data_IF_415935457619
#
_entry.id   IF_415935457619
#
_cell.length_a   1.000
_cell.length_b   1.000
_cell.length_c   1.000
_cell.angle_alpha   90.00
_cell.angle_beta   90.00
_cell.angle_gamma   90.00
#
_symmetry.space_group_name_H-M   'P 1'
#
loop_
_entity.id
_entity.type
_entity.pdbx_description
1 polymer ?
#
# COMPACT_ATOMS: atom_id res chain seq x y z
N UNK A 1 -10.42 -1.94 23.02
CA UNK A 1 -9.51 -1.37 21.79
C UNK A 1 -8.80 -2.16 21.40
N UNK A 2 -9.18 -3.48 20.80
CA UNK A 2 -8.06 -4.36 19.80
C UNK A 2 -6.98 -3.94 19.24
N UNK A 3 -5.58 -3.57 19.33
CA UNK A 3 -4.51 -3.13 19.11
C UNK A 3 -4.28 -4.35 18.01
N UNK A 4 -4.59 -3.72 16.52
CA UNK A 4 -4.26 -5.03 15.40
C UNK A 4 -2.92 -4.33 15.21
N UNK A 5 -2.05 -5.78 15.54
CA UNK A 5 -0.41 -5.60 15.24
C UNK A 5 -0.53 -6.00 14.00
N UNK A 6 0.42 -5.12 13.13
CA UNK A 6 0.53 -5.36 11.47
C UNK A 6 1.95 -6.88 11.93
N UNK A 7 1.42 -7.38 11.19
CA UNK A 7 2.43 -8.90 10.37
C UNK A 7 3.53 -8.33 10.04
N UNK A 8 3.47 -7.50 8.74
CA UNK A 8 4.55 -7.18 8.60
C UNK A 8 4.38 -5.22 7.86
N UNK A 9 5.30 -4.70 7.83
CA UNK A 9 5.24 -3.28 7.40
C UNK A 9 6.22 -3.01 6.49
N UNK A 10 5.65 -2.09 5.37
CA UNK A 10 6.44 -1.67 4.73
C UNK A 10 6.18 0.01 4.36
N UNK A 11 7.73 0.61 4.09
CA UNK A 11 7.73 1.83 3.73
C UNK A 11 8.06 1.52 2.32
N UNK A 12 7.18 2.66 1.48
CA UNK A 12 7.97 2.76 -0.08
C UNK A 12 7.82 4.28 -0.18
N UNK A 13 8.67 4.75 -0.64
CA UNK A 13 8.32 6.61 -0.80
C UNK A 13 7.76 6.91 -1.97
N UNK A 14 7.72 6.14 -3.17
CA UNK A 14 6.98 6.31 -4.17
C UNK A 14 6.37 5.29 -4.97
N UNK A 15 5.16 5.47 -5.61
CA UNK A 15 3.82 4.95 -6.29
C UNK A 15 4.91 3.50 -6.68
N UNK A 16 6.01 3.83 -7.71
CA UNK A 16 6.49 3.01 -8.92
C UNK A 16 7.51 2.18 -7.64
N UNK A 17 8.04 2.54 -6.66
CA UNK A 17 9.09 1.08 -5.64
C UNK A 17 7.70 0.88 -5.12
N UNK A 18 6.92 0.72 -4.91
CA UNK A 18 5.57 0.16 -4.58
C UNK A 18 5.05 -1.31 -5.77
N UNK A 19 4.78 -0.11 -6.52
CA UNK A 19 4.90 -1.38 -7.99
C UNK A 19 5.50 -2.23 -8.50
N UNK A 20 6.82 -2.22 -8.13
CA UNK A 20 8.51 -2.79 -8.28
C UNK A 20 8.50 -3.77 -6.93
N UNK A 21 7.66 -3.67 -5.94
CA UNK A 21 8.02 -4.26 -4.85
C UNK A 21 7.16 -5.58 -4.76
N UNK A 22 5.62 -4.83 -5.10
CA UNK A 22 4.60 -6.11 -4.97
C UNK A 22 4.52 -6.83 -6.56
N UNK A 23 5.47 -6.31 -7.01
CA UNK A 23 4.87 -6.70 -8.39
C UNK A 23 3.95 -6.73 -9.08
N UNK A 24 3.38 -5.21 -8.56
CA UNK A 24 1.72 -4.76 -9.46
C UNK A 24 2.59 -4.44 -10.59
N UNK A 25 1.39 -3.98 -11.83
CA UNK A 25 1.69 -3.70 -12.77
C UNK A 25 1.41 -2.11 -12.48
N UNK A 26 1.90 -0.76 -12.26
CA UNK A 26 1.28 0.40 -12.43
C UNK A 26 0.08 0.74 -13.33
N UNK A 27 0.04 0.44 -14.57
CA UNK A 27 -1.51 0.27 -15.19
C UNK A 27 -2.49 0.13 -14.70
N UNK A 28 -2.38 -1.37 -13.53
CA UNK A 28 -3.31 -1.35 -13.00
C UNK A 28 -3.82 -0.81 -11.62
N UNK A 29 -3.27 -0.16 -11.18
CA UNK A 29 -3.67 1.07 -10.01
C UNK A 29 -3.43 2.19 -9.88
N UNK A 30 -2.57 2.60 -11.07
CA UNK A 30 -2.82 4.50 -11.69
C UNK A 30 -4.28 4.77 -12.54
N UNK A 31 -5.20 5.05 -11.07
CA UNK A 31 -6.38 5.73 -11.64
C UNK A 31 -6.09 6.92 -12.87
N UNK A 32 -7.15 7.50 -13.28
CA UNK A 32 -7.00 8.49 -13.94
C UNK A 32 -6.61 10.06 -12.95
N UNK A 33 -6.21 9.92 -12.16
CA UNK A 33 -5.04 11.12 -11.17
C UNK A 33 -3.96 10.41 -10.70
N UNK A 34 -3.12 9.13 -11.38
CA UNK A 34 -1.76 8.69 -10.76
C UNK A 34 -1.84 7.87 -10.03
N UNK A 35 -2.68 7.82 -8.84
CA UNK A 35 -2.60 6.76 -7.78
C UNK A 35 -4.23 6.54 -6.75
N UNK A 36 -4.78 5.52 -7.13
CA UNK A 36 -6.00 5.25 -6.63
C UNK A 36 -5.87 4.17 -5.42
N UNK A 37 -6.22 4.75 -4.67
CA UNK A 37 -6.24 4.02 -2.96
C UNK A 37 -6.99 2.68 -2.63
N UNK A 38 -7.76 2.66 -3.71
CA UNK A 38 -8.68 1.57 -3.78
C UNK A 38 -8.01 0.24 -4.35
N UNK A 39 -7.94 0.65 -5.88
CA UNK A 39 -6.93 -0.16 -6.59
C UNK A 39 -6.01 -0.64 -5.79
N UNK A 40 -5.46 0.20 -5.23
CA UNK A 40 -3.83 -0.39 -4.55
C UNK A 40 -4.54 -1.41 -3.54
N UNK A 41 -5.78 -1.17 -2.58
CA UNK A 41 -6.44 -2.16 -2.14
C UNK A 41 -6.63 -3.58 -2.39
N UNK A 42 -7.40 -3.35 -3.50
CA UNK A 42 -7.63 -4.64 -3.83
C UNK A 42 -6.75 -5.41 -4.97
N UNK A 43 -5.32 -5.00 -5.44
CA UNK A 43 -4.37 -5.48 -5.97
C UNK A 43 -3.88 -6.53 -4.68
N UNK A 44 -3.51 -5.37 -3.19
CA UNK A 44 -2.89 -6.21 -2.12
C UNK A 44 -3.31 -7.34 -1.58
N UNK A 45 -4.40 -7.02 -1.86
CA UNK A 45 -5.72 -8.59 -1.58
C UNK A 45 -5.62 -9.63 -2.27
N UNK A 46 -5.21 -9.22 -3.48
CA UNK A 46 -5.17 -10.44 -4.70
C UNK A 46 -3.82 -11.05 -4.10
N UNK A 47 -2.86 -10.26 -4.14
CA UNK A 47 -1.61 -10.88 -3.19
C UNK A 47 -1.55 -11.40 -2.39
N UNK A 48 -2.06 -11.27 -1.21
CA UNK A 48 -2.63 -11.91 -0.10
C UNK A 48 -3.02 -12.08 0.51
N UNK A 49 -4.23 -12.95 1.13
CA UNK A 49 -6.08 -12.69 1.58
C UNK A 49 -5.80 -12.03 2.73
N UNK A 50 -4.62 -11.38 2.94
CA UNK A 50 -4.82 -10.59 4.50
C UNK A 50 -5.52 -8.91 3.90
N UNK A 51 -5.14 -8.63 5.28
CA UNK A 51 -6.15 -6.90 5.16
C UNK A 51 -5.20 -6.01 5.17
N UNK A 52 -5.49 -5.09 4.64
CA UNK A 52 -4.14 -4.30 4.37
C UNK A 52 -4.85 -2.68 5.04
N UNK A 53 -3.35 -2.12 5.91
CA UNK A 53 -4.04 -0.87 5.62
C UNK A 53 -2.85 0.38 4.99
N UNK A 54 -3.37 1.27 4.68
CA UNK A 54 -2.54 1.79 3.74
C UNK A 54 -2.44 3.31 4.21
N UNK A 55 -1.23 3.96 5.09
CA UNK A 55 -1.21 5.33 5.30
C UNK A 55 -0.22 6.03 4.20
N UNK A 56 -1.17 7.26 4.01
CA UNK A 56 -0.36 8.13 3.17
C UNK A 56 0.33 8.90 4.07
N UNK A 57 1.62 9.05 4.50
CA UNK A 57 2.22 9.92 5.53
C UNK A 57 3.15 10.89 4.98
N UNK A 58 2.63 12.08 4.70
CA UNK A 58 3.14 13.12 3.97
C UNK A 58 3.94 13.78 5.10
N UNK A 59 5.18 13.57 4.83
CA UNK A 59 6.08 14.16 5.54
C UNK A 59 7.16 15.61 5.05
N UNK A 60 7.42 16.50 5.72
CA UNK A 60 7.57 17.76 5.38
C UNK A 60 8.97 17.60 4.20
N UNK A 61 9.76 16.75 4.22
CA UNK A 61 10.60 16.32 3.93
C UNK A 61 10.55 15.39 2.65
N UNK A 62 9.78 14.39 2.35
CA UNK A 62 9.75 13.31 1.69
C UNK A 62 8.35 12.56 2.19
N UNK A 63 7.09 12.51 1.46
CA UNK A 63 5.70 12.07 1.74
C UNK A 63 6.21 10.08 1.55
N UNK A 64 5.88 9.40 2.15
CA UNK A 64 5.80 7.96 1.90
C UNK A 64 4.73 7.46 2.01
N UNK A 65 4.41 5.76 1.89
CA UNK A 65 3.32 5.07 2.08
C UNK A 65 3.78 4.13 2.66
N UNK A 66 2.70 4.13 3.81
CA UNK A 66 3.23 2.97 4.48
C UNK A 66 2.17 2.16 4.61
N UNK A 67 2.53 0.80 4.43
CA UNK A 67 1.90 -0.58 3.86
C UNK A 67 1.69 -1.42 5.24
N UNK A 68 1.00 -1.60 5.79
CA UNK A 68 0.71 -2.53 7.19
C UNK A 68 0.03 -3.79 6.75
N UNK A 69 0.47 -4.83 6.78
CA UNK A 69 -0.31 -6.18 6.77
C UNK A 69 -0.95 -7.22 7.91
N UNK A 70 -2.31 -7.35 8.14
CA UNK A 70 -2.72 -7.53 8.83
C UNK A 70 -3.51 -8.60 9.03
N UNK A 71 -2.86 -9.90 9.43
CA UNK A 71 -3.32 -11.65 9.57
C UNK A 71 -4.86 -11.14 9.81
N UNK A 72 -5.78 -11.42 9.02
CA UNK A 72 -7.04 -11.76 9.62
C UNK A 72 -7.50 -13.00 10.33
#
# INVERSE_FOLDING_TARGET
MAIIKPNRVFRVNTFIEFCIKFKINSDLIAGENGTDEELIKEQLSTYNKNLWLINFINDRNDGFFLLQEIVR
#
